data_IF_753995055653
#
_entry.id   IF_753995055653
#
_cell.length_a   1.000
_cell.length_b   1.000
_cell.length_c   1.000
_cell.angle_alpha   90.00
_cell.angle_beta   90.00
_cell.angle_gamma   90.00
#
_symmetry.space_group_name_H-M   'P 1'
#
loop_
_entity.id
_entity.type
_entity.pdbx_description
1 polymer ?
#
# COMPACT_ATOMS: atom_id res chain seq x y z
N UNK A 1 -5.46 -35.67 -45.93
CA UNK A 1 -5.84 -34.96 -45.46
C UNK A 1 -6.16 -34.22 -44.16
N UNK A 2 -5.16 -34.15 -42.97
CA UNK A 2 -5.14 -33.79 -41.74
C UNK A 2 -5.72 -33.27 -41.62
N UNK A 3 -6.53 -33.05 -40.35
CA UNK A 3 -7.66 -32.39 -39.53
C UNK A 3 -7.01 -31.13 -38.57
N UNK A 4 -6.89 -30.14 -38.44
CA UNK A 4 -5.88 -29.70 -37.39
C UNK A 4 -7.17 -28.29 -36.81
N UNK A 5 -6.97 -28.91 -35.14
CA UNK A 5 -8.23 -27.79 -34.18
C UNK A 5 -7.08 -27.15 -33.53
N UNK A 6 -6.57 -25.83 -33.46
CA UNK A 6 -5.90 -24.52 -32.46
C UNK A 6 -6.84 -24.21 -31.24
N UNK A 7 -6.54 -24.10 -29.79
CA UNK A 7 -7.01 -23.48 -28.98
C UNK A 7 -6.40 -22.11 -28.31
N UNK A 8 -7.46 -21.43 -28.16
CA UNK A 8 -7.03 -20.37 -27.20
C UNK A 8 -7.69 -19.98 -25.97
N UNK A 9 -7.39 -19.32 -25.26
CA UNK A 9 -8.45 -19.05 -23.79
C UNK A 9 -8.19 -17.44 -24.25
N UNK A 10 -9.90 -16.92 -23.31
CA UNK A 10 -9.69 -15.67 -23.86
C UNK A 10 -9.08 -14.62 -22.44
N UNK A 11 -9.10 -13.74 -22.41
CA UNK A 11 -8.11 -13.03 -21.42
C UNK A 11 -8.40 -13.15 -20.18
N UNK A 12 -6.97 -13.54 -19.29
CA UNK A 12 -7.71 -13.44 -18.19
C UNK A 12 -7.40 -15.31 -17.42
N UNK A 13 -6.98 -15.64 -18.53
CA UNK A 13 -6.95 -17.19 -18.47
C UNK A 13 -6.07 -17.59 -18.90
N UNK A 14 -4.65 -18.89 -18.68
CA UNK A 14 -3.94 -19.72 -19.38
C UNK A 14 -4.41 -20.97 -19.62
N UNK A 15 -4.07 -21.27 -21.10
CA UNK A 15 -3.99 -22.39 -22.12
C UNK A 15 -3.38 -23.96 -20.91
N UNK A 16 -4.01 -24.79 -20.35
CA UNK A 16 -3.16 -25.78 -20.21
C UNK A 16 -3.46 -26.66 -20.99
N UNK A 17 -2.33 -27.66 -22.29
CA UNK A 17 -2.17 -28.56 -22.63
C UNK A 17 -1.53 -27.92 -23.91
N UNK A 18 -1.89 -28.73 -24.90
CA UNK A 18 -1.61 -28.66 -26.11
C UNK A 18 -2.43 -27.40 -26.75
N UNK A 19 -1.73 -26.70 -27.84
CA UNK A 19 -2.52 -25.23 -28.08
C UNK A 19 -2.71 -25.95 -29.48
N UNK A 20 -2.98 -27.17 -30.11
CA UNK A 20 -3.08 -27.71 -31.43
C UNK A 20 -2.91 -29.25 -31.10
N UNK A 21 -3.90 -29.80 -31.91
CA UNK A 21 -4.30 -30.98 -31.93
C UNK A 21 -4.30 -31.76 -33.25
N UNK A 22 -4.29 -32.98 -33.47
CA UNK A 22 -3.98 -33.22 -35.06
C UNK A 22 -5.30 -34.96 -35.08
N UNK A 23 -6.54 -34.59 -36.07
CA UNK A 23 -7.23 -35.90 -36.29
C UNK A 23 -6.09 -36.53 -37.27
N UNK A 24 -5.95 -38.11 -36.45
CA UNK A 24 -5.12 -38.97 -37.30
C UNK A 24 -5.86 -39.92 -37.85
N UNK A 25 -5.19 -40.84 -38.58
CA UNK A 25 -6.09 -41.47 -39.60
C UNK A 25 -7.09 -42.51 -38.87
N UNK A 26 -7.34 -42.94 -37.96
CA UNK A 26 -7.73 -43.55 -36.82
C UNK A 26 -8.63 -43.06 -36.71
N UNK A 27 -9.52 -41.70 -36.77
CA UNK A 27 -10.45 -40.91 -36.76
C UNK A 27 -10.25 -40.35 -35.23
N UNK A 28 -9.32 -40.72 -34.45
CA UNK A 28 -9.05 -39.82 -32.64
C UNK A 28 -8.42 -39.20 -32.79
N UNK A 29 -8.43 -37.80 -32.16
CA UNK A 29 -7.79 -36.97 -32.08
C UNK A 29 -6.04 -37.20 -31.12
N UNK A 30 -4.93 -36.64 -32.03
CA UNK A 30 -3.89 -37.15 -31.61
C UNK A 30 -3.84 -37.06 -29.63
N UNK A 31 -4.34 -35.96 -29.08
CA UNK A 31 -3.96 -35.54 -28.08
C UNK A 31 -5.83 -35.42 -27.49
N UNK A 32 -5.90 -35.28 -25.85
CA UNK A 32 -6.96 -34.30 -25.35
C UNK A 32 -6.69 -32.76 -25.15
N UNK A 33 -8.07 -32.23 -25.39
CA UNK A 33 -8.19 -31.19 -25.66
C UNK A 33 -7.76 -30.07 -24.37
N UNK A 34 -7.37 -29.36 -24.78
CA UNK A 34 -6.87 -28.29 -23.49
C UNK A 34 -7.89 -27.89 -22.84
N UNK A 35 -7.58 -27.36 -21.61
CA UNK A 35 -8.69 -26.15 -20.90
C UNK A 35 -7.96 -24.96 -20.46
N UNK A 36 -9.34 -24.07 -20.15
CA UNK A 36 -8.42 -22.57 -19.73
C UNK A 36 -8.52 -22.39 -18.21
N UNK A 37 -7.68 -22.18 -17.15
CA UNK A 37 -7.45 -21.88 -15.93
C UNK A 37 -7.38 -20.27 -15.59
N UNK A 38 -8.00 -20.01 -14.96
CA UNK A 38 -8.19 -18.37 -14.31
C UNK A 38 -6.53 -17.89 -13.80
N UNK A 39 -5.94 -16.99 -14.27
CA UNK A 39 -4.70 -16.15 -14.30
C UNK A 39 -5.10 -15.74 -12.40
N UNK A 40 -4.61 -16.52 -11.37
CA UNK A 40 -4.77 -16.19 -10.03
C UNK A 40 -3.44 -15.73 -9.50
N UNK A 41 -3.29 -14.29 -9.01
CA UNK A 41 -1.85 -14.03 -8.37
C UNK A 41 -1.61 -14.15 -7.14
N UNK A 42 -0.47 -14.60 -6.46
CA UNK A 42 0.09 -15.17 -5.31
C UNK A 42 -0.78 -14.18 -4.08
N UNK A 43 -1.52 -15.08 -2.81
CA UNK A 43 -1.53 -14.54 -1.74
C UNK A 43 -0.59 -12.98 -1.20
N UNK A 44 -1.15 -12.27 -0.68
CA UNK A 44 -0.59 -10.94 -0.21
C UNK A 44 0.23 -11.32 0.77
N UNK A 45 1.12 -10.94 1.19
CA UNK A 45 2.10 -11.45 2.61
C UNK A 45 2.84 -10.02 2.73
N UNK A 46 2.64 -9.69 4.53
CA UNK A 46 3.08 -8.37 4.50
C UNK A 46 3.11 -7.79 6.29
N UNK A 47 4.81 -7.52 6.87
CA UNK A 47 4.53 -7.28 8.06
C UNK A 47 4.17 -6.90 8.66
N UNK A 48 3.63 -5.56 7.91
CA UNK A 48 2.95 -4.49 9.05
C UNK A 48 1.74 -3.77 9.22
N UNK A 49 1.63 -4.36 10.32
CA UNK A 49 0.37 -4.59 11.16
C UNK A 49 -0.51 -3.18 10.85
N UNK A 50 -0.14 -2.09 11.05
CA UNK A 50 -0.92 -0.96 10.52
C UNK A 50 -1.45 -1.28 8.96
N UNK A 51 -1.06 -1.54 8.27
CA UNK A 51 -1.64 -2.18 6.70
C UNK A 51 -2.84 -2.51 6.53
N UNK A 52 -4.13 -1.63 6.09
CA UNK A 52 -5.65 -2.16 6.06
C UNK A 52 -5.20 -2.36 4.08
N UNK A 53 -5.37 -3.91 4.05
CA UNK A 53 -5.67 -4.06 2.47
C UNK A 53 -6.76 -4.49 2.16
N UNK A 54 -7.38 -3.68 1.51
CA UNK A 54 -9.33 -4.33 1.25
C UNK A 54 -9.24 -4.70 -0.73
N UNK A 55 -9.48 -5.97 -0.43
CA UNK A 55 -9.28 -7.20 -1.60
C UNK A 55 -10.25 -8.07 -1.84
N UNK A 56 -11.32 -7.76 -3.31
CA UNK A 56 -12.27 -8.63 -3.36
C UNK A 56 -12.21 -9.98 -3.70
N UNK A 57 -10.70 -10.03 -4.37
CA UNK A 57 -9.90 -11.33 -5.09
C UNK A 57 -8.89 -11.51 -5.94
N UNK A 58 -8.47 -11.99 -6.17
CA UNK A 58 -6.75 -12.24 -6.54
C UNK A 58 -6.65 -12.78 -8.17
N UNK A 59 -7.73 -12.75 -8.80
CA UNK A 59 -7.82 -12.58 -9.90
C UNK A 59 -7.18 -12.06 -11.17
N UNK A 60 -6.86 -12.35 -12.25
CA UNK A 60 -6.51 -11.40 -13.27
C UNK A 60 -7.08 -9.28 -13.42
N UNK A 61 -6.62 -8.78 -13.66
CA UNK A 61 -7.02 -7.46 -13.38
C UNK A 61 -7.60 -6.80 -11.93
N UNK A 62 -8.08 -7.94 -10.91
CA UNK A 62 -8.13 -7.53 -9.54
C UNK A 62 -7.13 -6.26 -9.39
N UNK A 63 -7.95 -5.53 -8.38
CA UNK A 63 -7.07 -4.81 -7.51
C UNK A 63 -7.49 -4.65 -6.55
N UNK A 64 -6.31 -4.54 -5.86
CA UNK A 64 -6.23 -4.60 -3.80
C UNK A 64 -5.76 -2.75 -3.32
N UNK A 65 -6.76 -2.12 -3.13
CA UNK A 65 -6.35 -1.08 -2.07
C UNK A 65 -5.69 -1.03 -1.01
N UNK A 66 -4.87 -0.19 -0.59
CA UNK A 66 -4.42 0.01 0.68
C UNK A 66 -4.69 1.15 1.48
N UNK A 67 -4.56 1.10 2.75
CA UNK A 67 -4.51 2.49 3.53
C UNK A 67 -3.83 2.33 4.68
N UNK A 68 -3.75 3.49 5.76
CA UNK A 68 -3.61 3.70 6.99
C UNK A 68 -4.42 4.25 7.68
N UNK A 69 -4.14 3.70 8.75
CA UNK A 69 -4.81 4.69 10.11
C UNK A 69 -4.39 5.92 10.28
N UNK A 70 -5.06 6.61 10.86
CA UNK A 70 -5.12 7.92 11.73
C UNK A 70 -3.54 7.98 12.32
N UNK A 71 -2.30 9.28 11.53
CA UNK A 71 -1.46 8.95 12.44
C UNK A 71 -0.60 8.33 11.67
N UNK A 72 -0.53 7.74 10.43
CA UNK A 72 0.12 6.84 9.67
C UNK A 72 -0.18 7.35 7.79
N UNK A 73 1.11 7.49 7.38
CA UNK A 73 1.01 7.72 6.10
C UNK A 73 1.84 6.67 5.47
N UNK A 74 0.83 5.89 3.70
CA UNK A 74 1.12 5.60 3.25
C UNK A 74 2.32 5.75 2.39
N UNK A 75 3.73 4.62 2.39
CA UNK A 75 4.27 5.07 1.51
C UNK A 75 4.58 3.89 0.19
N UNK A 76 4.39 4.15 -0.51
CA UNK A 76 4.84 2.91 -1.72
C UNK A 76 3.34 3.44 -2.77
N UNK A 77 2.71 2.19 -3.47
CA UNK A 77 1.87 2.20 -4.74
C UNK A 77 0.45 1.54 -3.53
N UNK A 78 -1.10 3.01 -3.63
CA UNK A 78 -2.34 2.83 -2.79
C UNK A 78 -2.80 2.05 -3.46
N UNK A 79 -2.20 1.09 -4.57
CA UNK A 79 -3.47 0.21 -5.46
C UNK A 79 -2.54 -0.44 -6.05
N UNK A 80 -2.29 -1.46 -6.26
CA UNK A 80 -1.94 -2.98 -6.81
C UNK A 80 -2.76 -3.87 -8.11
N UNK A 81 -2.37 -4.16 -8.75
CA UNK A 81 -3.34 -4.76 -9.66
C UNK A 81 -2.75 -6.16 -9.57
N UNK A 82 -3.54 -7.45 -9.99
CA UNK A 82 -3.11 -8.81 -10.59
C UNK A 82 -3.02 -8.79 -12.29
N UNK A 83 -1.42 -8.75 -12.42
CA UNK A 83 -0.99 -9.04 -14.02
C UNK A 83 -1.68 -10.32 -14.35
N UNK A 84 -0.97 -10.22 -16.34
CA UNK A 84 -1.71 -11.36 -16.82
C UNK A 84 -0.19 -12.52 -16.54
N UNK A 85 1.00 -11.99 -16.01
CA UNK A 85 2.16 -13.11 -15.78
C UNK A 85 1.58 -13.32 -14.51
N UNK A 86 0.49 -13.82 -13.99
CA UNK A 86 0.21 -13.99 -12.33
C UNK A 86 0.73 -13.21 -11.46
N UNK A 87 1.61 -11.96 -11.31
CA UNK A 87 2.51 -11.42 -10.52
C UNK A 87 1.34 -10.11 -10.40
N UNK A 88 1.58 -9.57 -9.13
CA UNK A 88 1.22 -8.36 -8.57
C UNK A 88 2.06 -6.98 -9.44
N UNK A 89 1.40 -6.04 -9.74
CA UNK A 89 1.97 -4.87 -10.36
C UNK A 89 3.25 -4.12 -9.74
N UNK A 90 2.78 -3.97 -8.21
CA UNK A 90 3.95 -3.57 -7.35
C UNK A 90 3.94 -4.72 -6.31
N UNK A 91 4.78 -4.09 -5.20
CA UNK A 91 4.76 -4.64 -3.73
C UNK A 91 3.51 -3.92 -2.77
N UNK A 92 3.31 -4.79 -1.97
CA UNK A 92 2.74 -3.59 -0.78
C UNK A 92 3.32 -2.55 -0.26
N UNK A 93 2.77 -1.88 -0.11
CA UNK A 93 3.06 -0.62 0.61
C UNK A 93 3.66 -0.78 1.97
N UNK A 94 4.03 0.05 2.75
CA UNK A 94 4.01 0.63 4.16
C UNK A 94 3.57 1.89 4.83
N UNK A 95 2.76 2.04 6.28
CA UNK A 95 2.40 2.61 6.96
C UNK A 95 3.93 3.12 7.73
N UNK A 96 4.40 4.45 7.91
CA UNK A 96 5.29 5.35 8.29
C UNK A 96 4.17 6.17 9.06
N UNK A 97 4.37 6.16 10.34
CA UNK A 97 4.10 6.74 11.44
C UNK A 97 4.63 8.50 11.44
N UNK A 98 3.71 9.34 11.10
CA UNK A 98 3.74 10.64 11.00
C UNK A 98 4.35 11.39 12.23
N UNK A 99 5.33 12.16 12.30
CA UNK A 99 6.36 12.75 13.71
C UNK A 99 6.54 13.78 12.85
N UNK A 100 6.23 14.74 13.84
CA UNK A 100 6.58 16.66 13.87
C UNK A 100 8.07 16.50 14.22
N UNK A 101 9.31 17.02 13.55
CA UNK A 101 10.07 17.61 13.94
C UNK A 101 10.50 17.78 15.03
N UNK A 102 11.63 17.90 16.28
CA UNK A 102 11.69 18.21 17.54
C UNK A 102 11.50 19.83 17.29
N UNK A 103 10.81 20.12 18.01
CA UNK A 103 10.74 21.75 18.45
C UNK A 103 11.82 22.49 19.25
N UNK A 104 12.44 23.88 18.46
CA UNK A 104 13.19 24.48 18.98
C UNK A 104 12.32 25.50 20.35
N UNK A 105 13.56 25.62 20.91
CA UNK A 105 12.87 26.27 22.06
C UNK A 105 12.98 27.52 22.38
N UNK A 106 12.23 28.42 22.29
CA UNK A 106 11.81 29.89 22.10
C UNK A 106 12.69 30.41 23.11
N UNK A 107 12.89 31.89 22.56
CA UNK A 107 14.37 32.93 23.53
C UNK A 107 13.41 33.33 24.82
N UNK A 108 14.58 33.32 25.60
CA UNK A 108 14.16 33.08 27.03
C UNK A 108 13.05 32.09 27.45
N UNK A 109 12.57 31.02 26.72
CA UNK A 109 11.37 30.55 27.42
C UNK A 109 12.30 28.91 27.36
N UNK A 110 11.61 27.76 27.56
CA UNK A 110 11.70 26.40 27.34
C UNK A 110 10.51 25.70 26.51
N UNK A 111 10.49 24.05 26.41
CA UNK A 111 9.67 23.70 25.31
C UNK A 111 9.60 22.69 26.93
N UNK A 112 8.31 22.31 27.37
CA UNK A 112 8.40 20.98 28.33
C UNK A 112 7.76 19.81 27.20
N UNK A 113 8.94 19.31 26.36
CA UNK A 113 9.02 18.04 25.88
C UNK A 113 8.85 16.66 26.43
N UNK A 114 7.96 16.04 25.82
CA UNK A 114 7.91 14.41 26.52
C UNK A 114 8.11 13.64 25.69
N UNK A 115 9.15 13.76 24.63
CA UNK A 115 10.55 13.05 23.76
C UNK A 115 8.74 12.27 23.08
N UNK A 116 7.86 12.75 22.57
CA UNK A 116 7.06 11.83 21.77
C UNK A 116 6.26 13.36 20.89
N UNK A 117 6.69 13.24 19.53
CA UNK A 117 6.08 14.00 18.28
C UNK A 117 5.61 13.52 17.67
N UNK A 118 4.72 12.31 17.80
CA UNK A 118 3.81 11.47 17.12
C UNK A 118 1.91 12.47 16.43
N UNK A 119 1.62 12.31 15.45
CA UNK A 119 0.01 13.49 15.39
C UNK A 119 -0.49 12.92 16.89
N UNK A 120 -1.23 14.14 16.91
CA UNK A 120 -1.78 14.67 18.12
C UNK A 120 -1.10 14.81 19.76
N UNK A 121 0.10 14.82 19.67
CA UNK A 121 1.08 15.28 20.83
C UNK A 121 1.10 16.27 20.37
N UNK A 122 1.24 17.13 22.14
CA UNK A 122 1.01 18.89 22.02
C UNK A 122 2.64 18.74 23.12
N UNK A 123 2.95 19.82 22.80
CA UNK A 123 4.13 20.27 23.51
C UNK A 123 3.31 21.85 23.86
N UNK A 124 4.22 22.12 25.28
CA UNK A 124 3.87 23.23 26.20
C UNK A 124 5.00 24.10 26.21
N UNK A 125 5.19 25.24 25.87
CA UNK A 125 6.09 26.68 26.27
C UNK A 125 6.05 27.15 27.22
N UNK A 126 6.95 27.76 27.63
CA UNK A 126 7.24 28.47 29.47
C UNK A 126 8.21 29.20 29.16
N UNK A 127 7.83 30.75 29.60
CA UNK A 127 9.28 31.35 29.88
C UNK A 127 10.33 31.40 31.06
N UNK A 128 11.15 31.72 30.92
CA UNK A 128 12.18 32.41 32.20
C UNK A 128 11.08 33.29 32.70
N UNK A 129 11.78 33.43 34.44
CA UNK A 129 11.19 34.49 35.23
C UNK A 129 11.57 35.97 34.77
N UNK A 130 10.78 36.87 34.75
CA UNK A 130 10.85 38.04 34.29
C UNK A 130 10.37 38.31 32.28
N UNK A 131 9.82 37.58 32.05
CA UNK A 131 9.37 37.49 30.85
C UNK A 131 8.25 36.68 30.48
N UNK A 132 7.19 37.18 29.42
CA UNK A 132 5.86 36.75 28.92
C UNK A 132 6.07 35.95 27.63
N UNK A 133 4.87 35.35 27.94
CA UNK A 133 5.05 34.41 26.25
C UNK A 133 4.04 35.60 25.61
N UNK A 134 4.45 35.59 24.20
CA UNK A 134 3.33 36.53 23.27
C UNK A 134 3.52 35.42 22.04
N UNK A 135 2.16 35.16 21.90
CA UNK A 135 1.58 33.85 21.40
C UNK A 135 1.28 32.92 21.41
N UNK A 136 1.01 31.58 20.81
CA UNK A 136 0.41 30.18 21.36
C UNK A 136 1.36 29.38 22.76
N UNK A 137 0.96 29.44 23.87
CA UNK A 137 1.59 28.58 24.71
C UNK A 137 1.73 26.92 24.13
N UNK A 138 0.74 26.44 23.81
CA UNK A 138 0.28 25.22 23.06
C UNK A 138 0.80 24.76 21.38
N UNK A 139 1.46 23.97 21.06
CA UNK A 139 0.98 23.42 19.95
C UNK A 139 0.95 22.05 19.85
N UNK A 140 0.56 21.67 18.74
CA UNK A 140 -0.11 20.35 18.44
C UNK A 140 0.63 19.71 17.49
N UNK A 141 1.18 18.19 17.14
CA UNK A 141 1.47 17.89 16.25
C UNK A 141 0.65 17.42 15.57
N UNK A 142 0.44 17.93 13.85
CA UNK A 142 -0.81 17.51 12.97
C UNK A 142 -0.47 16.18 12.17
N UNK A 143 -1.66 16.14 11.13
CA UNK A 143 -1.52 14.78 10.48
C UNK A 143 -0.67 15.04 9.11
N UNK A 144 -0.07 16.04 8.87
CA UNK A 144 0.96 16.50 8.00
C UNK A 144 2.50 16.37 8.47
N UNK A 145 2.94 16.26 10.00
CA UNK A 145 4.05 16.27 10.58
C UNK A 145 4.51 17.52 10.47
N UNK A 146 3.53 18.28 11.03
CA UNK A 146 4.23 19.93 11.35
C UNK A 146 3.14 20.40 12.73
N UNK A 147 4.08 21.46 13.49
CA UNK A 147 3.51 22.30 14.37
C UNK A 147 2.33 23.09 14.13
N UNK A 148 1.27 22.89 14.72
CA UNK A 148 0.21 23.60 14.64
C UNK A 148 0.27 25.52 14.65
N UNK A 149 1.46 25.76 15.62
CA UNK A 149 1.73 26.80 16.60
C UNK A 149 3.58 26.82 16.02
N UNK A 150 4.01 27.88 15.77
CA UNK A 150 5.61 27.87 15.25
C UNK A 150 5.35 28.25 17.09
N UNK A 151 7.03 28.34 17.46
CA UNK A 151 7.39 28.70 18.98
C UNK A 151 6.97 30.09 19.27
N UNK A 152 6.73 30.55 20.27
CA UNK A 152 6.19 31.85 20.92
C UNK A 152 7.35 32.41 20.76
N UNK A 153 7.30 34.11 20.97
CA UNK A 153 8.10 35.11 21.00
C UNK A 153 8.30 35.67 22.35
#
# INVERSE_FOLDING_TARGET
MHSQARFACMEGFNLIGPEEITCTASGSWSETPPYCEVIQCPPLNFEDTHLRAEAHNRTYGSRVMFSCPTGYRLVGSPVIICLKNQTWSDSPPFCEAIECEPPLAPNNGRVLDTGRYLTGDFLQFTCNAGFVIVGESITVCNDQGEWTFPPPI
#
